data_IF_503462614355
#
_entry.id   IF_503462614355
#
_cell.length_a   1.000
_cell.length_b   1.000
_cell.length_c   1.000
_cell.angle_alpha   90.00
_cell.angle_beta   90.00
_cell.angle_gamma   90.00
#
_symmetry.space_group_name_H-M   'P 1'
#
loop_
_entity.id
_entity.type
_entity.pdbx_description
1 polymer ?
#
# COMPACT_ATOMS: atom_id res chain seq x y z
N UNK A 1 2.15 -7.32 5.91
CA UNK A 1 3.25 -7.93 5.12
C UNK A 1 4.66 -7.83 6.50
N UNK A 2 5.37 -8.89 7.43
CA UNK A 2 6.20 -8.25 7.79
C UNK A 2 7.29 -9.35 7.96
N UNK A 3 8.39 -9.32 8.69
CA UNK A 3 9.66 -9.66 8.77
C UNK A 3 10.53 -10.48 9.70
N UNK A 4 11.26 -11.22 10.12
CA UNK A 4 11.71 -11.36 11.50
C UNK A 4 12.23 -10.21 11.96
N UNK A 5 12.96 -9.31 11.47
CA UNK A 5 13.17 -7.98 11.41
C UNK A 5 12.15 -7.25 12.28
N UNK A 6 11.05 -7.37 12.12
CA UNK A 6 9.96 -6.31 13.03
C UNK A 6 9.72 -5.64 11.81
N UNK A 7 10.48 -5.43 10.22
CA UNK A 7 9.69 -4.36 9.42
C UNK A 7 8.49 -5.08 8.81
N UNK A 8 7.98 -4.13 8.36
CA UNK A 8 6.14 -4.38 7.73
C UNK A 8 6.23 -3.39 6.72
N UNK A 9 5.41 -3.45 5.77
CA UNK A 9 4.33 -2.89 4.93
C UNK A 9 2.83 -2.73 4.89
N UNK A 10 2.57 -1.89 4.53
CA UNK A 10 0.97 -1.71 4.51
C UNK A 10 0.46 -1.87 3.07
N UNK A 11 -0.44 -2.98 2.90
CA UNK A 11 -1.47 -3.77 1.81
C UNK A 11 -2.55 -3.50 1.84
N UNK A 12 -3.03 -2.73 0.97
CA UNK A 12 -4.89 -2.56 0.72
C UNK A 12 -4.99 -2.91 -0.69
N UNK A 13 -5.78 -4.38 -0.67
CA UNK A 13 -6.22 -4.72 -1.87
C UNK A 13 -7.64 -4.26 -2.27
N UNK A 14 -7.76 -3.70 -3.94
CA UNK A 14 -9.02 -3.21 -4.95
C UNK A 14 -9.22 -3.82 -6.05
N UNK A 15 -10.22 -4.34 -6.50
CA UNK A 15 -11.03 -4.79 -7.14
C UNK A 15 -10.71 -3.94 -8.41
N UNK A 16 -10.80 -2.91 -8.57
CA UNK A 16 -10.23 -1.79 -9.59
C UNK A 16 -11.17 -0.42 -9.23
N UNK A 17 -10.41 0.44 -10.47
CA UNK A 17 -11.77 1.55 -10.80
C UNK A 17 -10.88 2.95 -10.01
N UNK A 18 -10.72 4.21 -10.23
CA UNK A 18 -9.58 4.98 -10.06
C UNK A 18 -10.26 5.57 -8.39
N UNK A 19 -11.92 5.53 -8.36
CA UNK A 19 -12.48 5.87 -6.74
C UNK A 19 -11.94 5.07 -6.04
N UNK A 20 -12.16 3.78 -6.00
CA UNK A 20 -11.40 2.44 -5.07
C UNK A 20 -10.24 2.57 -4.79
N UNK A 21 -9.22 3.09 -5.84
CA UNK A 21 -7.91 3.41 -5.81
C UNK A 21 -7.80 4.35 -4.43
N UNK A 22 -8.19 5.79 -4.75
CA UNK A 22 -8.24 6.77 -4.53
C UNK A 22 -8.58 6.64 -2.87
N UNK A 23 -9.77 5.61 -2.38
CA UNK A 23 -9.88 5.33 -1.37
C UNK A 23 -8.89 4.75 -0.60
N UNK A 24 -7.88 3.33 -1.23
CA UNK A 24 -7.33 2.74 -0.69
C UNK A 24 -5.91 3.66 -0.14
N UNK A 25 -6.00 4.35 -1.06
CA UNK A 25 -4.55 5.53 -0.50
C UNK A 25 -4.97 6.30 0.74
N UNK A 26 -6.30 6.66 0.89
CA UNK A 26 -6.65 7.61 1.76
C UNK A 26 -7.03 6.38 2.59
N UNK A 27 -7.14 5.13 2.93
CA UNK A 27 -7.05 4.55 4.26
C UNK A 27 -5.89 3.82 4.87
N UNK A 28 -5.02 3.88 3.82
CA UNK A 28 -3.60 3.77 4.14
C UNK A 28 -2.66 4.57 4.93
N UNK A 29 -3.15 5.85 4.65
CA UNK A 29 -2.57 7.40 5.27
C UNK A 29 -3.02 7.14 6.71
N UNK A 30 -4.63 7.12 6.56
CA UNK A 30 -5.28 7.02 7.75
C UNK A 30 -4.49 6.17 9.05
N UNK A 31 -4.19 4.74 8.20
CA UNK A 31 -3.77 3.65 8.99
C UNK A 31 -2.49 3.89 9.27
N UNK A 32 -1.60 4.55 8.52
CA UNK A 32 0.00 5.11 9.08
C UNK A 32 -0.20 6.02 9.80
N UNK A 33 -0.67 6.71 10.10
CA UNK A 33 -0.96 8.39 10.91
C UNK A 33 -1.47 7.62 12.34
N UNK A 34 -1.92 6.92 12.50
CA UNK A 34 -2.28 6.03 13.43
C UNK A 34 -1.32 4.80 14.35
N UNK A 35 -0.12 4.33 13.30
CA UNK A 35 0.95 4.07 14.56
C UNK A 35 1.70 4.70 14.99
N UNK A 36 1.95 4.02 16.48
CA UNK A 36 2.79 4.50 16.97
C UNK A 36 4.38 3.69 17.17
N UNK A 37 4.78 4.77 16.43
CA UNK A 37 6.55 4.31 15.50
C UNK A 37 7.44 4.65 17.05
N UNK A 38 7.18 5.02 18.05
CA UNK A 38 7.85 4.88 19.27
C UNK A 38 7.87 3.40 19.89
N UNK A 39 6.65 2.69 19.78
CA UNK A 39 7.16 1.16 20.34
C UNK A 39 6.65 0.23 19.08
N UNK A 40 6.92 0.42 17.75
CA UNK A 40 7.23 -0.27 16.76
C UNK A 40 7.60 0.75 15.33
N UNK A 41 8.38 -0.07 14.49
CA UNK A 41 9.13 0.32 13.12
C UNK A 41 8.14 1.69 12.21
N UNK A 42 8.29 2.18 11.76
CA UNK A 42 7.81 2.95 10.68
C UNK A 42 7.56 1.79 9.34
N UNK A 43 5.82 1.89 9.17
CA UNK A 43 6.14 1.11 7.60
C UNK A 43 7.05 1.04 6.69
N UNK A 44 7.77 0.55 5.91
CA UNK A 44 8.33 0.25 4.99
C UNK A 44 8.24 1.16 3.68
N UNK A 45 7.13 0.42 3.76
CA UNK A 45 5.90 0.76 2.00
C UNK A 45 4.45 0.93 2.27
N UNK A 46 3.99 0.95 1.31
CA UNK A 46 2.60 1.41 1.58
C UNK A 46 1.98 1.31 -0.08
N UNK A 47 1.37 0.36 -0.30
CA UNK A 47 0.93 -0.32 -1.26
C UNK A 47 -0.43 -0.59 -1.62
N UNK A 48 -1.01 -0.20 -2.65
CA UNK A 48 -2.69 -0.39 -3.07
C UNK A 48 -2.48 -1.55 -4.06
N UNK A 49 -2.93 -2.79 -3.49
CA UNK A 49 -3.05 -4.29 -5.30
C UNK A 49 -3.91 -4.02 -5.47
N UNK A 50 -4.22 -3.97 -6.89
CA UNK A 50 -5.17 -3.53 -7.38
C UNK A 50 -5.55 -4.73 -8.75
N UNK A 51 -6.95 -5.14 -8.95
CA UNK A 51 -7.03 -6.15 -9.54
C UNK A 51 -7.45 -5.92 -11.26
N UNK A 52 -6.96 -4.37 -11.57
CA UNK A 52 -7.08 -3.95 -13.16
C UNK A 52 -6.17 -2.49 -13.25
N UNK A 53 -5.51 -2.17 -14.16
CA UNK A 53 -4.22 -1.66 -14.52
C UNK A 53 -3.50 -2.99 -15.13
N UNK A 54 -2.42 -1.88 -16.02
CA UNK A 54 -1.58 -2.60 -17.06
C UNK A 54 -0.15 -1.82 -16.28
N UNK A 55 0.09 -1.45 -15.37
CA UNK A 55 1.34 -0.60 -15.00
C UNK A 55 1.41 -0.20 -13.57
N UNK A 56 2.49 -0.53 -12.54
CA UNK A 56 2.39 -0.11 -11.28
C UNK A 56 2.83 1.18 -11.58
N UNK A 57 2.21 2.52 -10.68
CA UNK A 57 2.75 3.64 -10.48
C UNK A 57 3.23 4.12 -8.80
N UNK A 58 3.64 5.22 -8.88
CA UNK A 58 3.40 6.00 -7.35
C UNK A 58 2.86 7.01 -7.32
N UNK A 59 2.35 7.11 -6.49
CA UNK A 59 1.17 8.19 -5.80
C UNK A 59 1.79 10.12 -5.30
N UNK A 60 2.00 10.64 -5.77
CA UNK A 60 3.01 11.70 -4.87
C UNK A 60 2.38 11.76 -3.32
N UNK A 61 2.20 11.11 -2.48
CA UNK A 61 1.37 10.62 -1.46
C UNK A 61 2.68 9.12 -1.02
N UNK A 62 3.74 8.95 -2.09
CA UNK A 62 4.24 8.02 -1.29
C UNK A 62 4.19 6.54 -1.86
N UNK A 63 2.03 6.32 -1.83
CA UNK A 63 1.86 5.00 -1.69
C UNK A 63 2.23 4.21 -3.41
N UNK A 64 2.78 3.37 -3.66
CA UNK A 64 2.32 2.50 -4.67
C UNK A 64 1.04 1.75 -4.99
N UNK A 65 0.70 1.80 -6.00
CA UNK A 65 -0.53 1.30 -7.03
C UNK A 65 0.15 0.42 -8.08
N UNK A 66 -0.56 -0.93 -7.32
CA UNK A 66 0.57 -2.14 -8.44
C UNK A 66 -0.94 -3.09 -9.04
N UNK A 67 -0.96 -3.13 -9.88
CA UNK A 67 -1.85 -4.31 -10.26
C UNK A 67 -1.50 -5.39 -10.12
N UNK A 68 -2.33 -6.61 -9.91
CA UNK A 68 -1.87 -7.73 -9.76
C UNK A 68 -1.27 -8.30 -11.17
N UNK A 69 -1.51 -8.14 -12.24
CA UNK A 69 -0.85 -8.44 -13.35
C UNK A 69 0.62 -7.92 -13.48
N UNK A 70 1.00 -6.96 -12.92
CA UNK A 70 2.43 -6.51 -12.96
C UNK A 70 3.23 -6.81 -11.64
N UNK A 71 2.92 -8.05 -11.01
CA UNK A 71 4.01 -9.02 -9.89
C UNK A 71 4.52 -10.20 -10.64
N UNK A 72 5.30 -10.34 -10.33
CA UNK A 72 6.17 -11.22 -10.83
C UNK A 72 6.91 -12.49 -9.39
N UNK A 73 7.39 -13.49 -10.18
CA UNK A 73 7.95 -14.30 -8.96
C UNK A 73 9.43 -14.02 -8.62
#
# INVERSE_FOLDING_TARGET
MSDEDGNYGLVEIKLGGDELIGRGVKTLQKLAGKIDTDRMKPPLFKMVLTAVGDFAYRTDDGITVCPIGALRE
#
